data_IF_785106751797
#
_entry.id   IF_785106751797
#
_cell.length_a   1.000
_cell.length_b   1.000
_cell.length_c   1.000
_cell.angle_alpha   90.00
_cell.angle_beta   90.00
_cell.angle_gamma   90.00
#
_symmetry.space_group_name_H-M   'P 1'
#
loop_
_entity.id
_entity.type
_entity.pdbx_description
1 polymer ?
#
# COMPACT_ATOMS: atom_id res chain seq x y z
N UNK A 1 -13.02 4.92 2.20
CA UNK A 1 -11.58 4.53 2.06
C UNK A 1 -11.44 3.27 2.38
N UNK A 2 -9.93 2.26 1.94
CA UNK A 2 -9.73 1.07 2.64
C UNK A 2 -9.17 1.20 3.11
N UNK A 3 -8.38 0.64 4.53
CA UNK A 3 -6.88 0.67 4.91
C UNK A 3 -6.14 -0.55 4.58
N UNK A 4 -4.50 -0.74 4.08
CA UNK A 4 -4.20 -1.85 3.92
C UNK A 4 -2.71 -1.84 4.41
N UNK A 5 -2.19 -2.67 4.43
CA UNK A 5 -1.18 -2.97 5.66
C UNK A 5 -0.11 -4.06 4.72
N UNK A 6 1.18 -3.41 4.06
CA UNK A 6 1.76 -3.84 3.09
C UNK A 6 3.30 -4.66 4.38
N UNK A 7 3.59 -5.83 4.08
CA UNK A 7 4.81 -6.24 4.99
C UNK A 7 5.77 -6.28 3.89
N UNK A 8 6.71 -5.89 4.46
CA UNK A 8 8.10 -6.04 3.30
C UNK A 8 9.01 -7.04 4.07
N UNK A 9 10.07 -7.70 3.34
CA UNK A 9 11.12 -8.74 3.90
C UNK A 9 11.79 -7.88 4.81
N UNK A 10 12.35 -6.80 4.70
CA UNK A 10 12.80 -6.28 5.72
C UNK A 10 12.97 -5.35 7.15
N UNK A 11 11.28 -4.63 6.81
CA UNK A 11 10.57 -4.28 8.02
C UNK A 11 9.84 -4.61 9.16
N UNK A 12 10.03 -4.62 10.22
CA UNK A 12 8.81 -5.14 11.37
C UNK A 12 7.93 -4.43 10.95
N UNK A 13 7.49 -3.36 10.71
CA UNK A 13 6.30 -2.77 11.13
C UNK A 13 5.64 -2.29 9.50
N UNK A 14 4.89 -2.84 9.20
CA UNK A 14 3.74 -2.61 7.92
C UNK A 14 3.77 -0.98 7.37
N UNK A 15 3.70 -1.02 6.21
CA UNK A 15 3.36 0.02 5.27
C UNK A 15 2.09 0.08 5.13
N UNK A 16 1.08 0.90 5.85
CA UNK A 16 -0.21 1.43 6.45
C UNK A 16 -0.57 2.61 4.95
N UNK A 17 -1.32 1.83 4.18
CA UNK A 17 -2.31 2.77 3.10
C UNK A 17 -3.69 2.93 2.98
N UNK A 18 -3.77 3.79 3.28
CA UNK A 18 -5.38 4.13 2.80
C UNK A 18 -5.73 4.44 1.29
N UNK A 19 -6.68 4.00 1.05
CA UNK A 19 -6.85 4.25 -0.27
C UNK A 19 -8.30 3.81 -0.75
N UNK A 20 -8.83 4.00 -2.01
CA UNK A 20 -10.05 3.43 -2.51
C UNK A 20 -9.86 2.91 -3.48
N UNK A 21 -8.33 2.41 -4.13
CA UNK A 21 -7.75 1.42 -5.11
C UNK A 21 -7.79 -0.02 -4.41
N UNK A 22 -8.28 -1.00 -5.34
CA UNK A 22 -8.30 -2.47 -4.64
C UNK A 22 -6.80 -2.94 -4.76
N UNK A 23 -5.71 -2.86 -3.53
CA UNK A 23 -4.76 -2.68 -3.85
C UNK A 23 -4.07 -4.32 -3.57
N UNK A 24 -4.99 -5.09 -2.95
CA UNK A 24 -4.79 -6.47 -3.25
C UNK A 24 -4.85 -6.94 -4.51
N UNK A 25 -5.64 -6.50 -5.56
CA UNK A 25 -6.13 -6.94 -7.03
C UNK A 25 -4.51 -6.06 -7.79
N UNK A 26 -4.20 -4.57 -7.75
CA UNK A 26 -2.69 -4.33 -7.62
C UNK A 26 -1.78 -5.17 -7.97
N UNK A 27 -1.42 -5.36 -6.44
CA UNK A 27 -0.62 -6.55 -6.29
C UNK A 27 -0.43 -7.49 -6.96
N UNK A 28 -1.73 -8.55 -7.08
CA UNK A 28 -1.66 -9.57 -7.73
C UNK A 28 -1.48 -9.48 -9.42
N UNK A 29 -1.73 -8.28 -10.00
CA UNK A 29 -1.11 -8.01 -11.17
C UNK A 29 -0.03 -7.55 -11.07
N UNK A 30 0.45 -6.81 -10.45
CA UNK A 30 2.07 -6.57 -10.26
C UNK A 30 2.89 -7.63 -10.41
N UNK A 31 2.50 -8.43 -9.77
CA UNK A 31 3.22 -9.55 -9.31
C UNK A 31 3.13 -10.99 -10.75
N UNK A 32 1.96 -10.58 -11.22
CA UNK A 32 2.37 -11.68 -12.76
C UNK A 32 2.54 -11.00 -13.74
N UNK A 33 2.96 -9.79 -13.61
CA UNK A 33 3.23 -9.38 -14.75
C UNK A 33 4.75 -8.78 -14.62
N UNK A 34 5.38 -9.17 -12.92
CA UNK A 34 6.94 -8.93 -12.85
C UNK A 34 6.78 -7.33 -13.08
N UNK A 35 5.81 -6.72 -12.57
CA UNK A 35 6.05 -5.33 -12.49
C UNK A 35 6.25 -4.37 -11.06
N UNK A 36 6.85 -3.22 -10.72
CA UNK A 36 6.63 -2.90 -9.67
C UNK A 36 4.90 -2.57 -8.79
N UNK A 37 4.85 -2.22 -7.87
CA UNK A 37 3.65 -1.98 -7.26
C UNK A 37 3.37 -0.35 -6.93
N UNK A 38 2.89 0.41 -7.68
CA UNK A 38 2.45 1.85 -7.58
C UNK A 38 1.09 1.83 -6.34
N UNK A 39 1.91 2.63 -5.48
CA UNK A 39 1.02 3.19 -4.65
C UNK A 39 0.73 4.40 -4.11
N UNK A 40 -0.26 4.73 -4.79
CA UNK A 40 -1.10 6.62 -4.13
C UNK A 40 -1.82 6.16 -2.63
N UNK A 41 -1.24 7.47 -1.20
CA UNK A 41 -2.34 7.25 -0.52
C UNK A 41 -1.95 9.06 0.12
N UNK A 42 -3.16 9.90 0.40
CA UNK A 42 -2.94 10.24 1.34
C UNK A 42 -2.90 10.61 2.72
N UNK A 43 -2.35 11.55 3.01
CA UNK A 43 -2.45 11.96 4.69
C UNK A 43 -2.43 13.41 5.01
N UNK A 44 -3.38 13.50 6.01
CA UNK A 44 -3.46 14.90 6.74
C UNK A 44 -1.76 14.70 7.58
N UNK A 45 -1.50 15.72 7.87
CA UNK A 45 -0.75 16.02 8.75
C UNK A 45 -1.15 17.36 9.66
N UNK A 46 -1.41 17.34 10.82
CA UNK A 46 -1.70 18.19 11.83
C UNK A 46 -0.97 19.41 11.36
N UNK A 47 -2.03 20.70 10.99
CA UNK A 47 -1.24 21.80 11.19
C UNK A 47 -0.26 22.12 9.56
N UNK A 48 -0.29 21.52 8.92
CA UNK A 48 0.28 21.28 7.49
C UNK A 48 -0.63 21.09 6.28
N UNK A 49 -1.85 20.65 6.60
CA UNK A 49 -2.50 20.21 5.33
C UNK A 49 -2.42 18.89 4.99
N UNK A 50 -3.21 18.49 3.85
CA UNK A 50 -3.36 17.45 3.15
C UNK A 50 -2.09 17.15 2.56
N UNK A 51 -1.28 15.32 2.41
CA UNK A 51 -0.04 15.48 1.84
C UNK A 51 -0.94 14.43 0.90
N UNK A 52 -0.11 14.25 -0.11
CA UNK A 52 -0.62 13.03 -1.32
C UNK A 52 1.18 12.56 -1.39
N UNK A 53 1.01 10.95 -0.98
CA UNK A 53 2.48 10.28 -1.34
C UNK A 53 2.31 9.38 -2.55
N UNK A 54 3.27 9.31 -3.44
CA UNK A 54 3.10 8.33 -4.18
C UNK A 54 4.29 7.58 -3.97
N UNK A 55 4.22 6.01 -4.14
CA UNK A 55 5.93 5.10 -3.80
C UNK A 55 5.41 3.78 -4.50
N UNK A 56 6.83 3.98 -5.54
CA UNK A 56 6.59 2.61 -6.14
C UNK A 56 7.33 1.38 -5.49
N UNK A 57 6.76 0.36 -5.15
CA UNK A 57 7.50 -1.10 -4.00
C UNK A 57 7.96 -2.22 -5.37
N UNK A 58 9.33 -2.71 -5.00
CA UNK A 58 9.49 -3.65 -5.58
C UNK A 58 8.36 -4.85 -5.34
N UNK A 59 7.57 -5.68 -6.11
CA UNK A 59 6.67 -7.15 -5.26
C UNK A 59 8.05 -7.80 -4.87
N UNK A 60 8.86 -8.08 -5.04
CA UNK A 60 9.51 -8.79 -4.73
C UNK A 60 10.02 -8.93 -3.32
N UNK A 61 10.34 -7.65 -2.41
CA UNK A 61 10.16 -7.43 -1.45
C UNK A 61 9.13 -7.60 -0.59
N UNK A 62 7.98 -8.01 -1.42
CA UNK A 62 6.42 -7.62 -0.06
C UNK A 62 6.17 -9.15 0.11
N UNK A 63 6.14 -9.43 1.15
CA UNK A 63 5.75 -10.43 1.84
C UNK A 63 3.65 -10.70 2.07
N UNK A 64 3.49 -9.55 1.95
CA UNK A 64 1.79 -9.48 1.76
C UNK A 64 1.43 -8.51 2.14
N UNK A 65 0.25 -8.09 1.09
CA UNK A 65 -0.87 -7.01 1.52
C UNK A 65 -2.26 -7.64 1.84
N UNK A 66 -2.73 -7.13 3.40
CA UNK A 66 -3.52 -7.25 3.86
C UNK A 66 -4.26 -6.05 4.05
N UNK A 67 -6.00 -6.59 3.99
CA UNK A 67 -6.74 -5.64 4.52
C UNK A 67 -7.71 -5.78 5.77
N UNK A 68 -8.75 -5.18 6.70
CA UNK A 68 -9.82 -5.67 7.45
C UNK A 68 -10.93 -4.96 6.96
N UNK A 69 -12.31 -5.30 6.43
CA UNK A 69 -13.40 -4.28 6.57
C UNK A 69 -14.16 -4.86 7.90
N UNK A 70 -14.75 -3.47 8.29
CA UNK A 70 -15.61 -3.96 9.57
C UNK A 70 -16.79 -4.55 9.28
N UNK A 71 -17.43 -5.47 10.17
CA UNK A 71 -18.43 -6.30 9.45
C UNK A 71 -19.96 -5.46 10.40
#
# INVERSE_FOLDING_TARGET
>A
MKKYLIYTVNDTDPFVVETEKDLIKDFSYAWNAGEPLYVEHKKELLGMGNYKYSVMMNVNNIVSVTTSEKE
#
